data_IF_267920802170
#
_entry.id   IF_267920802170
#
_cell.length_a   1.000
_cell.length_b   1.000
_cell.length_c   1.000
_cell.angle_alpha   90.00
_cell.angle_beta   90.00
_cell.angle_gamma   90.00
#
_symmetry.space_group_name_H-M   'P 1'
#
loop_
_entity.id
_entity.type
_entity.pdbx_description
1 polymer ?
#
# COMPACT_ATOMS: atom_id res chain seq x y z
N UNK A 1 -8.22 -1.63 -14.90
CA UNK A 1 -8.12 -2.71 -13.39
C UNK A 1 -7.07 -2.58 -12.40
N UNK A 2 -7.18 -2.59 -11.35
CA UNK A 2 -7.02 -2.78 -9.62
C UNK A 2 -5.73 -3.88 -9.73
N UNK A 3 -6.02 -4.96 -10.49
CA UNK A 3 -5.17 -6.50 -10.70
C UNK A 3 -4.27 -6.00 -11.42
N UNK A 4 -4.18 -4.91 -12.19
CA UNK A 4 -3.47 -4.96 -13.34
C UNK A 4 -2.16 -5.34 -13.38
N UNK A 5 -1.61 -4.79 -11.91
CA UNK A 5 -0.08 -4.46 -11.37
C UNK A 5 0.15 -6.18 -11.06
N UNK A 6 -0.69 -7.37 -10.47
CA UNK A 6 -0.90 -8.66 -10.71
C UNK A 6 -0.58 -9.36 -11.71
N UNK A 7 -1.37 -8.87 -12.73
CA UNK A 7 -1.55 -9.52 -14.32
C UNK A 7 -0.29 -9.52 -14.51
N UNK A 8 0.85 -8.06 -14.46
CA UNK A 8 1.87 -7.74 -15.10
C UNK A 8 2.83 -8.32 -14.70
N UNK A 9 2.89 -8.85 -13.34
CA UNK A 9 3.45 -9.54 -12.53
C UNK A 9 3.66 -10.93 -13.30
N UNK A 10 3.00 -11.86 -13.21
CA UNK A 10 2.48 -13.41 -13.70
C UNK A 10 2.87 -13.20 -15.16
N UNK A 11 2.48 -12.02 -15.88
CA UNK A 11 3.61 -12.47 -17.48
C UNK A 11 4.84 -11.81 -17.49
N UNK A 12 5.36 -11.70 -16.25
CA UNK A 12 6.59 -10.75 -16.32
C UNK A 12 7.14 -9.51 -16.82
N UNK A 13 6.35 -8.72 -16.69
CA UNK A 13 6.65 -7.33 -17.68
C UNK A 13 6.69 -6.22 -16.54
N UNK A 14 8.01 -6.52 -16.45
CA UNK A 14 8.33 -5.14 -14.94
C UNK A 14 7.77 -3.51 -15.58
N UNK A 15 8.25 -3.54 -17.08
CA UNK A 15 7.69 -1.62 -17.66
C UNK A 15 6.19 -1.66 -17.21
N UNK A 16 5.31 -2.50 -17.73
CA UNK A 16 3.96 -2.43 -17.11
C UNK A 16 3.29 -2.39 -15.88
N UNK A 17 3.76 -3.54 -15.23
CA UNK A 17 3.70 -3.44 -13.75
C UNK A 17 4.52 -2.32 -13.17
N UNK A 18 5.46 -1.37 -13.08
CA UNK A 18 5.40 0.02 -12.64
C UNK A 18 4.37 0.86 -13.07
N UNK A 19 4.17 0.87 -14.34
CA UNK A 19 3.14 1.64 -14.94
C UNK A 19 1.86 1.94 -14.50
N UNK A 20 0.98 0.33 -14.38
CA UNK A 20 0.34 -0.10 -13.75
C UNK A 20 0.13 0.51 -11.76
N UNK A 21 1.09 0.57 -11.13
CA UNK A 21 1.28 1.31 -9.83
C UNK A 21 1.03 2.51 -10.10
N UNK A 22 1.99 3.28 -10.80
CA UNK A 22 1.57 4.68 -11.08
C UNK A 22 0.37 4.94 -11.53
N UNK A 23 -0.35 4.36 -12.55
CA UNK A 23 -1.73 4.58 -12.48
C UNK A 23 -2.90 4.42 -11.43
N UNK A 24 -2.38 3.41 -10.80
CA UNK A 24 -3.42 3.68 -9.64
C UNK A 24 -3.54 4.84 -9.04
N UNK A 25 -1.69 4.95 -8.23
CA UNK A 25 -1.28 5.85 -7.53
C UNK A 25 -2.21 7.90 -8.01
N UNK A 26 -2.04 7.63 -9.82
CA UNK A 26 -2.61 9.03 -10.11
C UNK A 26 -4.32 9.29 -9.95
N UNK A 27 -4.49 7.62 -10.54
CA UNK A 27 -5.65 7.82 -10.93
C UNK A 27 -6.65 7.13 -9.51
N UNK A 28 -6.46 6.52 -8.71
CA UNK A 28 -7.35 6.22 -7.55
C UNK A 28 -6.68 6.75 -5.98
N UNK A 29 -5.44 6.60 -5.86
CA UNK A 29 -5.32 6.72 -3.98
C UNK A 29 -5.36 8.20 -4.15
N UNK A 30 -4.74 9.49 -5.32
CA UNK A 30 -4.53 10.87 -5.51
C UNK A 30 -5.81 11.32 -5.34
N UNK A 31 -6.87 11.46 -6.03
CA UNK A 31 -7.97 11.69 -6.53
C UNK A 31 -8.91 11.20 -4.68
N UNK A 32 -9.08 10.22 -4.47
CA UNK A 32 -9.49 9.59 -2.83
C UNK A 32 -9.19 10.76 -1.93
N UNK A 33 -7.46 10.86 -1.94
CA UNK A 33 -6.65 11.59 -1.07
C UNK A 33 -7.61 12.80 -0.89
N UNK A 34 -7.23 13.45 -2.43
CA UNK A 34 -8.12 14.92 -2.89
C UNK A 34 -9.43 15.45 -2.37
N UNK A 35 -9.99 13.88 -2.75
CA UNK A 35 -11.89 14.72 -2.22
C UNK A 35 -11.70 14.05 -1.01
N UNK A 36 -11.23 13.46 -0.09
CA UNK A 36 -11.29 12.99 1.93
C UNK A 36 -10.57 14.78 2.24
N UNK A 37 -9.23 15.05 1.74
CA UNK A 37 -8.64 16.49 1.95
C UNK A 37 -9.58 17.99 2.60
N UNK A 38 -10.66 17.99 1.01
CA UNK A 38 -11.91 18.73 1.07
C UNK A 38 -12.71 18.59 1.52
N UNK A 39 -13.45 17.73 2.11
CA UNK A 39 -14.47 17.40 2.91
C UNK A 39 -14.10 18.13 4.69
N UNK A 40 -12.78 18.65 4.82
CA UNK A 40 -12.76 19.13 6.10
C UNK A 40 -12.87 18.21 7.28
N UNK A 41 -13.06 17.43 7.51
CA UNK A 41 -12.78 16.09 8.40
C UNK A 41 -11.57 15.26 8.64
N UNK A 42 -11.22 14.95 9.74
CA UNK A 42 -10.58 14.03 10.20
C UNK A 42 -10.27 12.56 9.29
N UNK A 43 -9.57 11.71 8.74
CA UNK A 43 -10.05 10.63 8.05
C UNK A 43 -8.51 9.73 8.26
N UNK A 44 -8.62 8.72 7.97
CA UNK A 44 -7.74 7.62 7.76
C UNK A 44 -7.40 6.94 6.70
N UNK A 45 -6.66 6.36 5.86
CA UNK A 45 -6.39 5.51 4.98
C UNK A 45 -5.34 4.33 4.90
N UNK A 46 -5.57 3.38 4.83
CA UNK A 46 -4.83 1.85 4.31
C UNK A 46 -4.65 1.27 3.21
N UNK A 47 -3.35 1.35 2.77
CA UNK A 47 -2.92 0.68 1.56
C UNK A 47 -2.18 0.29 1.45
N UNK A 48 -2.39 -1.28 0.62
CA UNK A 48 -1.56 -2.32 0.78
C UNK A 48 -1.72 -2.96 -0.26
N UNK A 49 -1.02 -3.92 -1.38
CA UNK A 49 -1.76 -5.14 -2.02
C UNK A 49 -1.98 -6.22 -1.20
N UNK A 50 -2.71 -7.21 -1.77
CA UNK A 50 -3.12 -8.23 -1.15
C UNK A 50 -2.52 -9.33 -0.72
N UNK A 51 -1.37 -9.47 -2.20
CA UNK A 51 -0.13 -10.63 -1.63
C UNK A 51 1.01 -10.50 -2.53
N UNK A 52 2.09 -10.87 -2.42
CA UNK A 52 3.35 -10.54 -3.15
C UNK A 52 3.64 -11.72 -4.09
N UNK A 53 3.57 -11.05 -5.28
CA UNK A 53 3.93 -11.17 -6.62
C UNK A 53 5.24 -10.83 -7.68
N UNK A 54 6.05 -11.51 -7.13
CA UNK A 54 7.76 -11.14 -7.86
C UNK A 54 7.73 -11.38 -9.28
N UNK A 55 8.37 -10.12 -10.10
CA UNK A 55 8.30 -10.49 -11.50
C UNK A 55 8.74 -11.36 -11.94
N UNK A 56 10.12 -11.45 -11.45
CA UNK A 56 10.82 -13.39 -11.55
C UNK A 56 10.34 -14.26 -10.98
N UNK A 57 9.57 -14.45 -10.66
CA UNK A 57 8.65 -15.36 -10.10
C UNK A 57 7.26 -16.25 -11.10
N UNK A 58 6.65 -15.18 -11.44
CA UNK A 58 5.42 -14.94 -12.27
C UNK A 58 4.38 -15.48 -11.50
N UNK A 59 4.76 -15.92 -10.43
CA UNK A 59 3.65 -16.71 -9.41
C UNK A 59 3.27 -15.62 -7.85
N UNK A 60 2.44 -15.83 -7.05
CA UNK A 60 2.09 -15.55 -5.99
C UNK A 60 3.47 -16.07 -5.16
N UNK A 61 3.99 -15.45 -3.87
CA UNK A 61 5.01 -15.86 -2.73
C UNK A 61 4.37 -15.22 -1.50
N UNK A 62 5.10 -15.75 -0.60
CA UNK A 62 4.56 -15.74 0.90
C UNK A 62 5.11 -14.83 1.71
N UNK A 63 6.02 -13.85 1.11
CA UNK A 63 6.96 -12.76 1.31
C UNK A 63 6.10 -11.71 1.49
N UNK A 64 6.02 -11.23 2.72
CA UNK A 64 5.33 -10.02 3.63
C UNK A 64 5.13 -8.81 2.07
N UNK A 65 4.33 -8.06 2.20
CA UNK A 65 3.37 -7.09 1.49
C UNK A 65 4.33 -5.71 2.26
N UNK A 66 4.27 -4.70 1.75
CA UNK A 66 4.47 -3.34 2.22
C UNK A 66 3.29 -2.23 2.51
N UNK A 67 2.86 -2.31 3.54
CA UNK A 67 1.29 -1.26 4.18
C UNK A 67 1.75 0.28 4.31
N UNK A 68 0.85 1.29 3.93
CA UNK A 68 0.89 2.47 4.26
C UNK A 68 -0.36 3.06 5.31
N UNK A 69 -0.44 3.65 6.19
CA UNK A 69 -1.16 3.78 7.45
C UNK A 69 -1.01 5.55 7.19
N UNK A 70 -1.96 6.42 6.39
CA UNK A 70 -1.90 7.98 6.97
C UNK A 70 -3.18 8.13 7.62
N UNK A 71 -2.95 8.75 8.27
CA UNK A 71 -4.06 9.93 9.63
C UNK A 71 -4.29 10.80 9.29
N UNK A 72 -5.01 12.01 9.01
CA UNK A 72 -4.69 13.49 8.55
C UNK A 72 -4.48 14.25 9.83
N UNK A 73 -5.05 13.45 11.04
CA UNK A 73 -5.42 13.92 12.11
C UNK A 73 -4.12 14.02 13.44
N UNK A 74 -2.63 13.49 12.86
CA UNK A 74 -1.11 13.28 12.66
C UNK A 74 -0.56 13.72 11.88
N UNK A 75 0.71 14.20 12.67
CA UNK A 75 1.66 14.99 11.63
C UNK A 75 2.26 13.53 11.08
N UNK A 76 2.65 13.52 10.11
CA UNK A 76 3.63 12.77 8.86
C UNK A 76 4.62 12.50 9.67
N UNK A 77 5.16 11.48 10.22
CA UNK A 77 6.43 10.73 10.94
C UNK A 77 7.54 10.91 10.28
N UNK A 78 7.74 11.25 8.85
CA UNK A 78 8.97 11.58 7.41
C UNK A 78 7.99 11.69 6.98
N UNK A 79 7.98 12.98 6.08
CA UNK A 79 7.38 13.51 4.53
C UNK A 79 8.45 12.63 3.46
N UNK A 80 9.75 12.23 3.96
CA UNK A 80 10.63 11.53 2.73
C UNK A 80 10.63 10.47 2.85
N UNK A 81 9.97 9.39 3.28
CA UNK A 81 9.87 8.43 3.11
C UNK A 81 8.73 7.91 1.93
N UNK A 82 9.07 7.00 1.25
CA UNK A 82 8.51 6.48 -0.11
C UNK A 82 7.60 5.02 0.19
N UNK A 83 6.76 4.86 -0.65
CA UNK A 83 5.97 3.78 -0.12
C UNK A 83 6.89 2.15 -1.08
N UNK A 84 7.63 1.62 -0.56
CA UNK A 84 8.08 0.71 -0.97
C UNK A 84 8.34 -0.08 0.06
N UNK A 85 8.98 -2.05 -0.69
CA UNK A 85 9.27 -3.18 0.43
C UNK A 85 10.70 -2.75 1.59
N UNK A 86 11.70 -1.72 0.75
CA UNK A 86 12.71 -1.52 1.69
C UNK A 86 12.61 -0.18 2.00
N UNK A 87 11.17 0.84 2.40
CA UNK A 87 11.13 1.78 2.85
C UNK A 87 10.35 1.19 4.09
N UNK A 88 9.81 0.37 4.12
CA UNK A 88 8.56 -0.41 4.80
C UNK A 88 9.36 -1.75 5.44
N UNK A 89 10.69 -2.09 5.16
CA UNK A 89 11.84 -3.05 5.91
C UNK A 89 12.32 -1.90 7.10
N UNK A 90 12.43 -1.22 6.55
CA UNK A 90 13.19 0.26 7.22
C UNK A 90 12.65 0.44 8.89
N UNK A 91 11.08 0.68 8.80
CA UNK A 91 10.53 0.64 10.10
C UNK A 91 10.32 -0.20 11.19
N UNK A 92 10.58 -1.87 10.73
CA UNK A 92 10.16 -2.74 11.97
C UNK A 92 9.03 -3.07 11.95
N UNK A 93 8.45 -2.66 11.69
CA UNK A 93 6.63 -2.66 11.91
C UNK A 93 6.38 -3.99 11.05
N UNK A 94 5.66 -5.12 11.66
CA UNK A 94 5.47 -5.67 11.08
C UNK A 94 4.02 -7.00 11.99
N UNK A 95 3.46 -7.06 10.87
CA UNK A 95 2.22 -8.10 11.42
C UNK A 95 2.05 -9.58 10.66
N UNK A 96 2.61 -10.24 11.87
CA UNK A 96 2.91 -11.71 11.12
C UNK A 96 1.33 -12.43 10.99
N UNK A 97 0.10 -11.80 11.58
CA UNK A 97 -1.27 -12.20 11.28
C UNK A 97 -2.04 -11.49 10.67
N UNK A 98 -2.24 -11.52 9.32
CA UNK A 98 -2.98 -9.94 8.22
C UNK A 98 -3.89 -9.30 9.37
N UNK A 99 -4.83 -10.11 9.72
CA UNK A 99 -5.90 -9.38 10.54
C UNK A 99 -5.71 -8.70 11.22
N UNK A 100 -4.87 -8.79 11.95
CA UNK A 100 -4.12 -7.88 13.08
C UNK A 100 -3.78 -6.47 12.88
N UNK A 101 -3.58 -6.32 11.45
CA UNK A 101 -3.37 -4.72 10.54
C UNK A 101 -4.81 -4.14 10.85
N UNK A 102 -5.47 -5.04 10.67
CA UNK A 102 -7.22 -4.29 10.64
C UNK A 102 -7.34 -3.72 12.07
N UNK A 103 -6.86 -4.53 12.43
CA UNK A 103 -7.16 -4.21 14.31
C UNK A 103 -6.45 -2.86 14.87
N UNK A 104 -5.23 -3.11 14.24
CA UNK A 104 -4.45 -2.18 14.55
C UNK A 104 -4.50 -0.53 13.86
N UNK A 105 -5.55 -0.36 12.77
CA UNK A 105 -5.64 0.68 11.48
C UNK A 105 -6.95 0.84 12.28
N UNK A 106 -8.16 0.58 12.96
CA UNK A 106 -9.41 0.71 13.75
C UNK A 106 -9.17 1.20 15.00
N UNK A 107 -8.17 0.86 15.50
CA UNK A 107 -7.44 1.17 17.56
C UNK A 107 -7.93 0.04 18.48
N UNK A 108 -8.50 -1.27 17.69
CA UNK A 108 -8.75 -1.75 18.23
C UNK A 108 -7.54 -2.79 19.07
N UNK A 109 -7.74 -2.83 20.64
CA UNK A 109 -6.31 -3.50 21.57
C UNK A 109 -6.04 -4.79 20.77
N UNK A 110 -5.21 -4.73 20.56
CA UNK A 110 -4.47 -5.91 20.80
C UNK A 110 -3.29 -6.35 21.60
#
# INVERSE_FOLDING_TARGET
SLEAADECSHQGDTRKKVKSIEIIDREVIGPIKEALDRQGFDYKMMILPDHYTPVSVKTHTSEPVPFLIYDSSRKAYNKSERFNEFSAKKTGLYFKEGYKLADYFFGIST
#
